data_IF_534828395835
#
_entry.id   IF_534828395835
#
_cell.length_a   1.000
_cell.length_b   1.000
_cell.length_c   1.000
_cell.angle_alpha   90.00
_cell.angle_beta   90.00
_cell.angle_gamma   90.00
#
_symmetry.space_group_name_H-M   'P 1'
#
loop_
_entity.id
_entity.type
_entity.pdbx_description
1 polymer ?
#
# COMPACT_ATOMS: atom_id res chain seq x y z
N UNK A 1 -40.50 29.09 -51.61
CA UNK A 1 -40.54 28.80 -50.28
C UNK A 1 -41.22 27.86 -49.41
N UNK A 2 -40.11 26.78 -48.43
CA UNK A 2 -39.73 25.89 -48.20
C UNK A 2 -38.96 25.11 -48.40
N UNK A 3 -37.53 25.35 -48.40
CA UNK A 3 -36.47 23.91 -48.10
C UNK A 3 -37.14 23.36 -46.63
N UNK A 4 -36.95 21.89 -46.84
CA UNK A 4 -36.35 21.41 -45.84
C UNK A 4 -36.26 19.93 -45.42
N UNK A 5 -34.99 19.36 -45.97
CA UNK A 5 -34.61 18.07 -46.05
C UNK A 5 -34.79 17.76 -44.12
N UNK A 6 -35.36 16.43 -43.75
CA UNK A 6 -35.12 16.28 -42.45
C UNK A 6 -33.78 15.28 -42.71
N UNK A 7 -32.82 15.55 -41.95
CA UNK A 7 -31.91 13.92 -41.74
C UNK A 7 -31.94 13.55 -41.10
N UNK A 8 -31.70 12.34 -41.53
CA UNK A 8 -31.32 11.33 -40.60
C UNK A 8 -30.33 11.54 -39.53
N UNK A 9 -29.87 11.23 -37.95
CA UNK A 9 -29.49 10.91 -37.43
C UNK A 9 -29.86 9.76 -36.61
N UNK A 10 -28.97 8.57 -36.77
CA UNK A 10 -28.40 8.11 -35.77
C UNK A 10 -26.97 8.46 -34.87
N UNK A 11 -27.10 8.88 -34.16
CA UNK A 11 -26.02 8.72 -33.21
C UNK A 11 -25.67 8.17 -32.17
N UNK A 12 -24.64 7.02 -31.94
CA UNK A 12 -24.61 6.00 -30.70
C UNK A 12 -23.83 6.84 -29.95
N UNK A 13 -24.65 5.86 -28.24
CA UNK A 13 -24.09 5.54 -27.42
C UNK A 13 -22.27 6.31 -27.14
N UNK A 14 -22.32 7.48 -26.89
CA UNK A 14 -20.45 6.85 -26.51
C UNK A 14 -20.27 6.58 -25.29
N UNK A 15 -19.89 4.99 -25.15
CA UNK A 15 -19.16 4.53 -24.27
C UNK A 15 -18.27 5.26 -24.11
N UNK A 16 -17.06 5.83 -22.93
CA UNK A 16 -16.19 6.68 -22.47
C UNK A 16 -15.52 5.35 -21.85
N UNK A 17 -15.22 4.76 -22.56
CA UNK A 17 -13.72 3.84 -22.36
C UNK A 17 -13.11 4.71 -21.95
N UNK A 18 -12.41 4.85 -20.22
CA UNK A 18 -11.35 5.56 -19.49
C UNK A 18 -10.10 5.24 -20.47
N UNK A 19 -9.51 5.49 -21.01
CA UNK A 19 -7.96 5.22 -21.55
C UNK A 19 -7.33 4.78 -20.58
N UNK A 20 -7.05 3.67 -20.27
CA UNK A 20 -6.12 3.39 -19.13
C UNK A 20 -4.76 3.92 -20.01
N UNK A 21 -3.83 4.66 -19.81
CA UNK A 21 -3.08 5.37 -19.95
C UNK A 21 -1.88 3.91 -20.04
N UNK A 22 -1.67 3.02 -21.18
CA UNK A 22 -0.73 1.95 -20.82
C UNK A 22 0.57 2.41 -20.63
N UNK A 23 1.36 1.86 -19.73
CA UNK A 23 2.77 2.42 -19.94
C UNK A 23 3.37 2.44 -21.17
N UNK A 24 4.53 3.54 -20.71
CA UNK A 24 5.79 3.46 -21.68
C UNK A 24 6.46 2.12 -21.78
N UNK A 25 6.74 1.33 -22.68
CA UNK A 25 6.97 -0.31 -22.35
C UNK A 25 8.15 -0.10 -21.79
N UNK A 26 8.93 1.19 -21.54
CA UNK A 26 10.31 1.42 -20.59
C UNK A 26 9.76 1.24 -19.15
N UNK A 27 8.47 1.21 -18.26
CA UNK A 27 7.98 0.75 -16.80
C UNK A 27 7.75 -0.76 -16.71
N UNK A 28 7.77 -1.89 -17.89
CA UNK A 28 8.33 -2.87 -17.64
C UNK A 28 9.01 -3.49 -17.66
N UNK A 29 10.43 -2.41 -17.18
CA UNK A 29 11.59 -3.45 -17.22
C UNK A 29 11.96 -3.53 -16.36
N UNK A 30 11.21 -3.02 -14.65
CA UNK A 30 11.65 -2.79 -13.30
C UNK A 30 10.28 -3.59 -12.59
N UNK A 31 10.38 -5.39 -12.41
CA UNK A 31 9.10 -5.33 -11.51
C UNK A 31 8.49 -4.78 -9.95
N UNK A 32 9.58 -4.06 -9.61
CA UNK A 32 9.25 -3.00 -8.36
C UNK A 32 8.19 -2.25 -8.68
N UNK A 33 8.50 -1.36 -9.71
CA UNK A 33 7.73 -0.03 -10.38
C UNK A 33 6.70 -0.28 -11.18
N UNK A 34 6.52 -1.55 -11.47
CA UNK A 34 5.00 -2.66 -12.05
C UNK A 34 4.49 -2.35 -10.93
N UNK A 35 5.24 -3.22 -9.56
CA UNK A 35 4.40 -3.44 -8.51
C UNK A 35 3.40 -1.90 -8.42
N UNK A 36 4.34 -0.53 -7.75
CA UNK A 36 4.19 0.32 -7.45
C UNK A 36 3.12 0.90 -8.27
N UNK A 37 2.99 0.59 -10.07
CA UNK A 37 2.04 1.07 -11.27
C UNK A 37 0.58 0.36 -10.66
N UNK A 38 0.94 -1.14 -10.87
CA UNK A 38 -0.80 -1.63 -10.59
C UNK A 38 -1.64 -1.24 -9.42
N UNK A 39 -0.66 -1.08 -8.25
CA UNK A 39 -1.03 -0.98 -7.06
C UNK A 39 -1.57 0.50 -7.26
N UNK A 40 -1.32 1.34 -7.82
CA UNK A 40 -1.29 2.83 -7.97
C UNK A 40 -2.85 2.91 -8.73
N UNK A 41 -3.05 2.07 -10.21
CA UNK A 41 -3.62 2.25 -10.78
C UNK A 41 -5.44 1.18 -10.52
N UNK A 42 -5.45 0.46 -9.49
CA UNK A 42 -5.97 -0.37 -8.74
C UNK A 42 -6.63 1.19 -8.02
N UNK A 43 -5.84 1.15 -7.22
CA UNK A 43 -6.37 2.28 -6.17
C UNK A 43 -7.12 4.15 -6.50
N UNK A 44 -6.59 4.28 -7.94
CA UNK A 44 -7.16 5.39 -9.05
C UNK A 44 -8.44 4.84 -8.83
N UNK A 45 -8.52 3.58 -8.98
CA UNK A 45 -10.25 3.28 -9.62
C UNK A 45 -11.49 2.83 -8.41
N UNK A 46 -11.00 2.47 -7.49
CA UNK A 46 -11.57 3.14 -6.22
C UNK A 46 -13.02 4.01 -5.95
N UNK A 47 -14.04 3.36 -5.96
CA UNK A 47 -15.61 4.10 -5.57
C UNK A 47 -15.91 3.72 -4.01
N UNK A 48 -15.18 2.81 -3.47
CA UNK A 48 -15.92 2.41 -1.81
C UNK A 48 -14.81 1.67 -1.34
N UNK A 49 -14.54 1.71 -0.59
CA UNK A 49 -13.29 0.79 0.53
C UNK A 49 -13.72 0.96 1.78
N UNK A 50 -13.29 -0.11 2.35
CA UNK A 50 -13.32 -0.26 4.16
C UNK A 50 -12.27 -1.08 4.47
N UNK A 51 -11.88 -1.16 5.35
CA UNK A 51 -10.81 -1.71 6.29
C UNK A 51 -11.46 -3.24 6.94
N UNK A 52 -10.88 -4.21 7.02
CA UNK A 52 -11.61 -5.50 7.68
C UNK A 52 -10.08 -6.46 8.14
N UNK A 53 -10.45 -6.14 9.70
CA UNK A 53 -9.56 -6.28 10.68
C UNK A 53 -9.58 -7.63 11.23
N UNK A 54 -8.70 -8.30 10.92
CA UNK A 54 -7.95 -9.66 11.44
C UNK A 54 -8.75 -10.78 11.50
N UNK A 55 -10.49 -10.80 10.80
CA UNK A 55 -11.10 -12.00 10.63
C UNK A 55 -11.76 -12.33 9.06
N UNK A 56 -10.58 -11.26 7.95
CA UNK A 56 -10.52 -11.59 6.61
C UNK A 56 -10.08 -12.98 6.90
N UNK A 57 -11.08 -13.88 6.02
CA UNK A 57 -10.53 -15.08 5.69
C UNK A 57 -10.11 -15.69 4.51
N UNK A 58 -10.50 -14.37 3.43
CA UNK A 58 -9.74 -14.64 2.11
C UNK A 58 -8.79 -13.44 1.79
N UNK A 59 -8.30 -12.23 1.93
CA UNK A 59 -7.30 -11.37 1.97
C UNK A 59 -8.65 -10.28 1.40
N UNK A 60 -8.02 -9.82 0.17
CA UNK A 60 -8.72 -8.51 0.00
C UNK A 60 -9.95 -9.25 -0.99
N UNK A 61 -11.17 -8.81 -0.76
CA UNK A 61 -12.10 -8.49 -1.69
C UNK A 61 -11.97 -7.67 -2.50
N UNK A 62 -12.62 -7.48 -3.56
CA UNK A 62 -12.76 -6.49 -4.91
C UNK A 62 -13.82 -6.82 -5.68
N UNK A 63 -14.82 -5.92 -5.72
CA UNK A 63 -15.88 -5.91 -6.64
C UNK A 63 -16.00 -4.65 -7.08
N UNK A 64 -16.75 -4.92 -7.97
CA UNK A 64 -17.18 -3.77 -9.21
C UNK A 64 -18.69 -3.33 -8.91
N UNK A 65 -18.57 -2.02 -8.70
CA UNK A 65 -19.79 -1.27 -8.57
C UNK A 65 -20.78 -0.93 -9.98
N UNK A 66 -21.78 -0.77 -9.85
CA UNK A 66 -22.76 -0.39 -10.67
C UNK A 66 -21.82 0.92 -11.90
N UNK A 67 -21.59 1.64 -10.98
CA UNK A 67 -20.48 3.17 -11.99
C UNK A 67 -19.33 2.67 -12.57
N UNK A 68 -18.67 1.17 -12.49
CA UNK A 68 -17.55 0.63 -13.05
C UNK A 68 -16.51 0.86 -12.44
N UNK A 69 -16.72 1.68 -10.87
CA UNK A 69 -15.85 2.09 -9.93
C UNK A 69 -15.36 0.43 -9.11
N UNK A 70 -14.07 0.26 -8.45
CA UNK A 70 -13.90 -0.76 -8.00
C UNK A 70 -14.33 -0.44 -6.37
N UNK A 71 -15.53 -1.17 -5.37
CA UNK A 71 -15.07 -1.79 -3.82
C UNK A 71 -14.44 -2.41 -4.16
N UNK A 72 -13.77 -2.15 -2.74
CA UNK A 72 -12.57 -2.83 -2.08
C UNK A 72 -12.88 -3.22 -0.30
N UNK A 73 -12.72 -4.39 0.25
CA UNK A 73 -12.29 -4.65 1.58
C UNK A 73 -11.12 -5.24 1.55
N UNK A 74 -10.18 -4.78 3.03
CA UNK A 74 -8.90 -5.63 3.00
C UNK A 74 -8.86 -4.88 4.17
N UNK A 75 -7.43 -5.65 4.72
CA UNK A 75 -6.34 -5.35 5.27
C UNK A 75 -5.40 -4.92 5.08
N UNK A 76 -4.37 -4.57 5.33
CA UNK A 76 -3.04 -4.12 4.69
C UNK A 76 -2.29 -5.31 4.44
N UNK A 77 -2.49 -6.26 5.33
CA UNK A 77 -1.85 -7.41 4.31
C UNK A 77 -2.60 -8.27 3.15
N UNK A 78 -3.44 -8.05 3.47
CA UNK A 78 -4.14 -8.49 2.43
C UNK A 78 -4.27 -7.57 1.57
N UNK A 79 -4.27 -6.09 1.29
CA UNK A 79 -3.66 -5.61 0.25
C UNK A 79 -2.75 -5.87 -0.13
N UNK A 80 -1.45 -5.67 0.25
CA UNK A 80 0.05 -6.12 -0.17
C UNK A 80 -0.04 -7.44 -0.93
N UNK A 81 -0.91 -8.67 -0.38
CA UNK A 81 -0.90 -9.74 -0.88
C UNK A 81 -1.49 -10.12 -2.52
N UNK A 82 -2.64 -8.62 -2.32
CA UNK A 82 -3.83 -9.04 -3.46
C UNK A 82 -2.74 -8.00 -4.42
N UNK A 83 -1.82 -7.60 -4.55
CA UNK A 83 -0.95 -6.88 -5.58
C UNK A 83 0.62 -7.43 -6.01
N UNK A 84 0.84 -8.15 -4.65
CA UNK A 84 2.15 -9.23 -5.25
C UNK A 84 1.75 -10.40 -5.62
N UNK A 85 0.68 -10.73 -5.53
CA UNK A 85 0.13 -12.22 -6.26
C UNK A 85 0.11 -11.98 -7.87
N UNK A 86 0.43 -10.74 -8.12
CA UNK A 86 0.83 -10.57 -9.92
C UNK A 86 2.43 -10.52 -9.70
N UNK A 87 3.21 -10.96 -9.09
CA UNK A 87 4.06 -12.09 -9.11
C UNK A 87 4.19 -13.33 -8.10
N UNK A 88 3.54 -14.29 -8.97
CA UNK A 88 3.21 -15.21 -8.42
C UNK A 88 4.43 -15.87 -7.65
N UNK A 89 5.58 -15.95 -8.16
CA UNK A 89 7.25 -16.88 -7.56
C UNK A 89 7.59 -15.95 -6.11
N UNK A 90 7.58 -14.27 -6.06
CA UNK A 90 7.82 -13.74 -5.10
C UNK A 90 6.55 -13.88 -3.83
N UNK A 91 5.45 -13.96 -4.46
CA UNK A 91 4.56 -14.24 -3.37
C UNK A 91 4.68 -15.87 -3.09
N UNK A 92 4.58 -16.71 -3.61
CA UNK A 92 4.63 -18.22 -3.12
C UNK A 92 5.92 -18.22 -1.86
N UNK A 93 6.80 -17.20 -2.05
CA UNK A 93 8.31 -17.26 -1.44
C UNK A 93 7.72 -16.38 -0.19
N UNK A 94 6.95 -15.49 0.23
CA UNK A 94 6.40 -15.28 1.66
C UNK A 94 5.34 -16.08 2.02
N UNK A 95 4.54 -16.57 0.79
CA UNK A 95 3.69 -17.67 1.77
C UNK A 95 4.78 -18.67 2.07
N UNK A 96 5.20 -19.58 1.71
CA UNK A 96 6.21 -20.51 2.04
C UNK A 96 7.13 -20.34 3.49
N UNK A 97 7.37 -19.19 3.51
CA UNK A 97 8.22 -18.32 4.53
C UNK A 97 6.95 -18.77 5.77
N UNK A 98 5.80 -18.29 5.59
CA UNK A 98 4.69 -18.08 6.70
C UNK A 98 4.32 -19.52 7.13
N UNK A 99 4.44 -20.40 6.05
CA UNK A 99 4.66 -21.82 7.18
C UNK A 99 5.46 -22.18 8.01
N UNK A 100 6.32 -21.21 8.11
CA UNK A 100 7.52 -21.66 9.02
C UNK A 100 7.05 -20.86 11.06
N UNK A 101 6.27 -19.91 10.12
CA UNK A 101 5.65 -18.57 11.67
C UNK A 101 4.47 -19.76 12.04
N UNK A 102 4.78 -19.62 13.49
CA UNK A 102 3.93 -20.14 14.72
C UNK A 102 2.35 -19.32 14.23
N UNK A 103 1.66 -20.15 14.56
CA UNK A 103 0.29 -19.48 14.25
C UNK A 103 -0.07 -19.02 13.34
N UNK A 104 0.51 -19.09 11.71
CA UNK A 104 0.64 -18.68 10.45
C UNK A 104 0.29 -19.82 9.52
N UNK A 105 0.65 -20.50 10.06
CA UNK A 105 0.47 -21.60 8.51
C UNK A 105 -0.94 -22.32 7.99
N UNK A 106 -1.76 -21.63 8.48
CA UNK A 106 -2.92 -21.77 8.23
C UNK A 106 -4.18 -20.80 8.50
N UNK A 107 -3.38 -19.86 7.88
CA UNK A 107 -3.73 -18.29 7.57
C UNK A 107 -4.19 -18.24 6.17
N UNK A 108 -4.94 -17.07 5.82
CA UNK A 108 -5.01 -17.09 4.23
C UNK A 108 -4.37 -16.26 3.27
N UNK A 109 -3.83 -15.68 3.97
CA UNK A 109 -2.52 -15.04 3.30
C UNK A 109 -1.56 -14.04 4.26
N UNK A 110 -0.18 -14.23 3.74
CA UNK A 110 0.55 -13.80 5.39
C UNK A 110 0.43 -12.39 5.99
N UNK A 111 0.28 -12.16 7.20
CA UNK A 111 0.26 -11.21 7.57
C UNK A 111 1.51 -10.24 7.84
N UNK A 112 1.32 -8.85 8.61
CA UNK A 112 2.26 -8.06 8.48
C UNK A 112 3.86 -8.60 9.15
N UNK A 113 3.51 -9.68 10.19
CA UNK A 113 4.45 -9.79 10.73
C UNK A 113 5.18 -11.09 10.30
N UNK A 114 4.67 -11.62 9.19
CA UNK A 114 5.08 -12.26 8.05
C UNK A 114 6.06 -11.83 7.24
N UNK A 115 5.39 -10.81 6.62
CA UNK A 115 6.35 -9.77 5.74
C UNK A 115 7.75 -9.28 5.91
N UNK A 116 7.31 -8.72 7.34
CA UNK A 116 8.49 -8.45 8.21
C UNK A 116 9.24 -9.41 8.67
N UNK A 117 9.09 -10.60 9.04
CA UNK A 117 10.25 -11.53 9.46
C UNK A 117 10.53 -12.07 7.94
N UNK A 118 10.60 -12.02 7.41
CA UNK A 118 11.14 -12.84 6.23
C UNK A 118 11.87 -11.78 5.78
N UNK A 119 11.15 -10.33 5.21
CA UNK A 119 12.19 -9.53 4.45
C UNK A 119 13.14 -9.50 5.92
N UNK A 120 13.50 -9.26 7.05
CA UNK A 120 14.53 -9.29 7.94
C UNK A 120 15.15 -10.27 7.95
N UNK A 121 14.85 -11.71 7.47
CA UNK A 121 15.74 -12.61 7.51
C UNK A 121 16.36 -12.44 5.76
N UNK A 122 16.13 -11.91 4.80
CA UNK A 122 17.16 -11.76 4.21
C UNK A 122 18.65 -10.91 4.23
N UNK A 123 19.63 -11.63 4.00
CA UNK A 123 20.91 -10.78 4.83
C UNK A 123 21.82 -10.45 3.27
N UNK A 124 21.15 -10.87 2.58
CA UNK A 124 21.74 -10.46 0.74
C UNK A 124 20.45 -10.57 -0.10
N UNK A 125 20.58 -10.24 -1.35
CA UNK A 125 19.31 -10.92 -2.28
C UNK A 125 19.54 -12.35 -2.87
N UNK A 126 17.82 -12.45 -2.99
CA UNK A 126 17.89 -13.74 -3.05
C UNK A 126 16.90 -14.05 -4.90
N UNK A 127 16.57 -15.02 -5.28
CA UNK A 127 15.85 -14.94 -6.54
C UNK A 127 14.56 -14.22 -6.50
N UNK A 128 14.26 -13.91 -5.68
CA UNK A 128 12.68 -12.83 -5.75
C UNK A 128 13.23 -11.99 -4.94
N UNK A 129 13.76 -11.04 -3.75
CA UNK A 129 13.52 -10.11 -3.25
C UNK A 129 15.06 -9.58 -3.03
N UNK A 130 15.17 -8.44 -2.99
CA UNK A 130 16.43 -7.85 -2.28
C UNK A 130 15.95 -6.70 -0.85
N UNK A 131 16.59 -7.11 0.11
CA UNK A 131 16.55 -6.67 0.95
C UNK A 131 16.74 -4.87 0.99
N UNK A 132 16.12 -4.14 1.49
CA UNK A 132 16.59 -2.58 1.39
C UNK A 132 16.92 -2.03 3.05
N UNK A 133 17.83 -1.60 3.13
CA UNK A 133 18.22 -1.23 4.01
C UNK A 133 18.28 -0.51 5.23
N UNK A 134 18.65 0.33 4.09
CA UNK A 134 18.49 2.27 4.38
C UNK A 134 17.39 2.66 4.14
N UNK A 135 16.62 4.02 5.05
CA UNK A 135 15.94 4.52 4.55
C UNK A 135 15.96 5.25 3.06
N UNK A 136 16.95 6.12 3.01
CA UNK A 136 17.25 6.71 1.75
C UNK A 136 17.21 6.20 0.17
N UNK A 137 17.25 4.12 0.62
CA UNK A 137 17.36 3.83 -0.47
C UNK A 137 16.21 3.07 -1.11
N UNK A 138 15.16 3.47 0.09
CA UNK A 138 13.76 3.11 -0.87
C UNK A 138 13.47 3.85 -1.79
N UNK A 139 12.53 3.07 -2.99
CA UNK A 139 11.95 3.20 -4.45
C UNK A 139 10.52 2.73 -4.30
N UNK A 140 10.31 3.64 -5.26
CA UNK A 140 8.79 2.95 -5.68
C UNK A 140 8.55 1.64 -5.50
N UNK A 141 7.51 0.72 -5.14
CA UNK A 141 7.54 -0.69 -5.51
C UNK A 141 8.36 -1.35 -5.09
N UNK A 142 9.00 -1.03 -3.60
CA UNK A 142 9.31 -1.68 -2.44
C UNK A 142 8.51 -1.75 -1.68
N UNK A 143 8.14 -2.76 -0.89
CA UNK A 143 7.49 -3.27 0.32
C UNK A 143 7.96 -2.97 1.57
N UNK A 144 6.86 -2.14 2.26
CA UNK A 144 7.47 -2.02 3.95
C UNK A 144 6.49 -2.28 4.94
N UNK A 145 7.41 -3.52 5.68
CA UNK A 145 6.48 -3.57 6.70
C UNK A 145 6.90 -3.43 8.17
N UNK A 146 5.83 -3.83 8.99
CA UNK A 146 6.44 -3.95 10.40
C UNK A 146 5.64 -4.49 11.43
N UNK A 147 6.09 -4.62 12.17
CA UNK A 147 5.74 -5.64 13.37
C UNK A 147 6.00 -5.71 14.83
N UNK A 148 4.80 -5.56 15.63
CA UNK A 148 5.14 -5.23 17.26
C UNK A 148 6.04 -6.62 18.00
N UNK A 149 6.24 -5.78 19.19
CA UNK A 149 7.20 -6.93 19.97
C UNK A 149 6.66 -8.34 20.01
N UNK A 150 5.44 -8.63 20.25
CA UNK A 150 4.87 -9.97 20.62
C UNK A 150 4.86 -10.65 19.48
N UNK A 151 5.09 -10.25 18.35
CA UNK A 151 4.92 -10.90 17.35
C UNK A 151 6.13 -10.84 16.21
N UNK A 152 7.57 -9.95 16.81
CA UNK A 152 8.66 -10.56 16.11
C UNK A 152 10.01 -10.65 16.78
N UNK A 153 9.83 -10.01 18.18
CA UNK A 153 10.83 -9.79 18.56
C UNK A 153 11.11 -11.10 19.71
N UNK A 154 12.13 -11.12 20.55
CA UNK A 154 12.65 -12.31 21.50
C UNK A 154 11.02 -13.05 22.54
N UNK A 155 10.24 -11.90 22.45
CA UNK A 155 9.08 -12.54 23.14
C UNK A 155 7.91 -12.82 22.74
N UNK A 156 8.32 -12.98 21.00
CA UNK A 156 6.80 -13.81 20.01
C UNK A 156 6.00 -15.27 20.71
N UNK A 157 4.64 -14.64 20.72
CA UNK A 157 3.99 -15.71 21.80
C UNK A 157 2.88 -15.99 20.17
N UNK A 158 3.10 -17.19 19.62
CA UNK A 158 2.52 -18.66 18.92
C UNK A 158 0.67 -18.11 19.25
N UNK A 159 0.17 -17.44 20.32
CA UNK A 159 -1.05 -16.84 20.86
C UNK A 159 -1.04 -15.58 21.04
N UNK A 160 -0.86 -15.33 20.58
CA UNK A 160 -0.99 -13.50 20.26
C UNK A 160 -1.82 -13.26 19.30
N UNK A 161 -3.07 -12.96 19.80
CA UNK A 161 -4.21 -12.30 19.13
C UNK A 161 -4.35 -10.63 18.83
N UNK A 162 -4.69 -9.77 17.83
CA UNK A 162 -4.57 -8.62 17.93
C UNK A 162 -3.59 -8.09 16.52
N UNK A 163 -3.21 -7.04 16.93
CA UNK A 163 -2.21 -6.04 15.56
C UNK A 163 -0.91 -6.54 15.64
N UNK A 164 -0.79 -7.31 14.38
CA UNK A 164 0.70 -8.03 13.97
C UNK A 164 1.91 -6.53 14.01
N UNK A 165 1.19 -5.62 13.41
CA UNK A 165 2.04 -4.57 12.74
C UNK A 165 1.06 -4.33 11.50
N UNK A 166 2.22 -3.72 10.61
CA UNK A 166 1.30 -3.28 9.12
C UNK A 166 2.29 -3.45 7.97
N UNK A 167 1.75 -3.40 7.05
CA UNK A 167 2.20 -3.50 5.65
C UNK A 167 1.96 -2.77 4.30
N UNK A 168 2.77 -2.33 3.52
CA UNK A 168 2.40 -1.28 2.55
C UNK A 168 3.35 -1.11 1.11
N UNK A 169 2.52 -0.87 0.24
CA UNK A 169 3.73 -0.55 -0.62
C UNK A 169 4.06 1.10 -1.29
N UNK A 170 5.35 0.81 -1.15
CA UNK A 170 6.03 2.46 -1.23
C UNK A 170 5.52 3.00 -2.54
N UNK A 171 5.42 4.13 -2.81
CA UNK A 171 5.03 4.96 -4.43
C UNK A 171 5.83 5.66 -4.59
N UNK A 172 6.49 6.32 -4.06
CA UNK A 172 7.62 7.39 -3.96
C UNK A 172 8.84 7.30 -3.18
N UNK A 173 9.75 8.07 -3.96
CA UNK A 173 10.66 7.85 -2.77
C UNK A 173 11.08 8.86 -1.63
N UNK A 174 11.79 8.70 -0.89
CA UNK A 174 11.69 9.51 0.46
C UNK A 174 12.02 10.77 0.24
N UNK A 175 10.92 11.73 0.50
CA UNK A 175 11.43 13.01 0.88
C UNK A 175 12.24 13.84 2.10
N UNK A 176 12.98 13.89 2.07
CA UNK A 176 13.91 14.01 3.67
C UNK A 176 13.30 15.16 4.76
N UNK A 177 12.78 15.14 5.28
CA UNK A 177 12.75 16.17 6.56
C UNK A 177 13.67 16.90 7.20
N UNK A 178 14.87 16.97 6.85
CA UNK A 178 16.15 17.45 7.30
C UNK A 178 16.39 17.49 8.77
N UNK A 179 15.57 16.21 9.36
CA UNK A 179 15.76 15.86 11.07
C UNK A 179 16.32 14.24 11.08
N UNK A 180 16.86 13.40 9.78
CA UNK A 180 17.01 12.02 9.95
C UNK A 180 15.88 11.56 9.74
N UNK A 181 14.85 12.30 9.03
CA UNK A 181 13.65 11.61 8.65
C UNK A 181 13.64 11.66 7.42
N UNK A 182 12.40 10.80 7.04
CA UNK A 182 11.72 11.17 5.46
C UNK A 182 9.98 11.43 5.54
N UNK A 183 9.96 11.48 4.28
CA UNK A 183 8.27 11.54 4.08
C UNK A 183 8.22 10.25 3.40
N UNK A 184 7.39 9.19 3.39
CA UNK A 184 7.33 8.44 2.06
C UNK A 184 6.09 8.23 2.00
N UNK A 185 5.48 8.48 0.85
CA UNK A 185 3.89 8.16 0.19
C UNK A 185 3.88 7.02 -0.41
N UNK A 186 2.95 6.08 0.40
CA UNK A 186 3.01 4.95 0.46
C UNK A 186 1.31 4.37 0.20
N UNK A 187 1.23 3.22 -0.12
CA UNK A 187 -0.20 2.84 -0.81
C UNK A 187 -0.64 1.96 0.18
N UNK A 188 -1.86 1.87 1.29
CA UNK A 188 -2.02 0.34 1.95
C UNK A 188 -3.55 1.11 2.14
N UNK A 189 -3.69 -0.39 3.03
CA UNK A 189 -5.46 -0.31 3.73
C UNK A 189 -5.50 0.12 5.57
N UNK A 190 -5.75 1.21 5.69
CA UNK A 190 -5.72 1.35 7.13
C UNK A 190 -6.90 1.99 7.75
N UNK A 191 -7.37 1.92 8.70
CA UNK A 191 -7.94 2.56 9.84
C UNK A 191 -7.32 4.48 10.47
N UNK A 192 -6.29 4.22 9.92
CA UNK A 192 -5.74 5.67 10.77
C UNK A 192 -5.32 6.81 9.86
N UNK A 193 -5.57 8.13 10.21
CA UNK A 193 -5.51 8.75 9.09
C UNK A 193 -3.63 9.08 8.78
N UNK A 194 -3.14 9.04 7.45
CA UNK A 194 -1.78 9.30 7.09
C UNK A 194 -1.57 11.17 7.05
N UNK A 195 -0.70 11.58 6.71
CA UNK A 195 -0.57 12.84 6.42
C UNK A 195 -1.11 13.10 5.06
N UNK A 196 -1.83 14.41 4.72
CA UNK A 196 -1.84 14.48 3.53
C UNK A 196 -1.10 15.74 2.92
N UNK A 197 -0.99 16.00 1.50
CA UNK A 197 0.10 16.94 0.89
C UNK A 197 0.05 18.40 1.84
N UNK A 198 -1.18 18.57 2.64
CA UNK A 198 -1.22 20.14 3.20
C UNK A 198 -0.98 19.60 4.81
N UNK A 199 -0.64 18.86 5.78
CA UNK A 199 0.39 18.37 6.37
C UNK A 199 2.01 18.38 6.27
N UNK A 200 2.36 18.35 4.94
CA UNK A 200 3.81 18.34 5.02
C UNK A 200 4.47 19.94 5.24
N UNK A 201 5.32 19.98 6.29
CA UNK A 201 6.30 21.16 6.00
C UNK A 201 6.19 21.57 4.99
N UNK A 202 6.79 22.63 4.74
CA UNK A 202 7.15 23.38 3.42
C UNK A 202 8.05 23.13 2.84
N UNK A 203 9.10 23.11 3.24
CA UNK A 203 10.57 22.28 2.48
C UNK A 203 10.00 21.23 1.89
N UNK A 204 9.79 20.17 2.71
CA UNK A 204 9.11 18.94 2.33
C UNK A 204 8.29 18.98 0.62
N UNK A 205 7.47 19.71 1.04
CA UNK A 205 6.27 20.19 0.11
C UNK A 205 6.81 20.39 -1.19
N UNK A 206 7.70 21.40 -0.90
CA UNK A 206 8.53 21.74 -2.30
C UNK A 206 9.54 20.53 -2.87
N UNK A 207 9.53 19.72 -2.33
CA UNK A 207 10.62 18.65 -2.84
C UNK A 207 10.02 17.62 -2.69
N UNK A 208 8.72 17.57 -2.66
CA UNK A 208 7.81 16.28 -2.86
C UNK A 208 6.72 16.17 -3.94
N UNK A 209 7.08 17.66 -4.78
CA UNK A 209 5.63 17.71 -6.19
C UNK A 209 5.47 16.60 -6.82
N UNK A 210 6.27 16.04 -7.18
CA UNK A 210 6.01 14.31 -7.92
C UNK A 210 5.24 13.44 -6.67
N UNK A 211 5.32 13.21 -5.82
CA UNK A 211 4.67 12.33 -5.16
C UNK A 211 2.97 13.14 -5.24
N UNK A 212 3.07 14.56 -4.44
CA UNK A 212 1.89 15.57 -4.04
C UNK A 212 0.80 15.30 -5.81
N UNK A 213 1.71 15.38 -6.54
CA UNK A 213 0.97 14.98 -8.44
C UNK A 213 0.57 13.80 -8.23
N UNK A 214 1.30 12.45 -7.90
CA UNK A 214 0.84 11.34 -7.92
C UNK A 214 -0.91 11.07 -6.76
N UNK A 215 -0.57 11.54 -5.76
CA UNK A 215 -1.62 12.13 -4.50
C UNK A 215 -3.13 12.61 -4.59
N UNK A 216 -2.65 13.26 -5.75
CA UNK A 216 -4.12 14.49 -5.92
C UNK A 216 -4.84 13.44 -7.75
N UNK A 217 -4.42 12.29 -8.15
CA UNK A 217 -4.59 11.73 -8.62
C UNK A 217 -6.20 10.47 -8.30
N UNK A 218 -5.59 9.34 -6.35
CA UNK A 218 -6.69 8.80 -6.32
C UNK A 218 -7.65 9.41 -5.43
N UNK A 219 -9.01 9.02 -5.61
CA UNK A 219 -10.19 9.14 -5.07
C UNK A 219 -9.85 9.32 -3.34
N UNK A 220 -10.69 10.07 -2.84
CA UNK A 220 -11.00 10.26 -1.46
C UNK A 220 -11.84 9.29 -0.65
N UNK A 221 -11.47 8.33 -1.25
CA UNK A 221 -12.83 7.23 -0.95
C UNK A 221 -12.59 6.65 0.40
N UNK A 222 -11.40 6.39 1.19
CA UNK A 222 -11.04 6.08 2.60
C UNK A 222 -11.72 7.29 3.26
N UNK A 223 -12.05 8.18 3.33
CA UNK A 223 -12.62 9.28 3.96
C UNK A 223 -14.27 9.16 4.19
N UNK A 224 -14.37 8.87 5.28
CA UNK A 224 -16.28 8.84 5.71
C UNK A 224 -16.49 10.26 6.68
N UNK A 225 -17.25 10.88 6.72
CA UNK A 225 -17.92 11.61 7.26
C UNK A 225 -19.17 12.01 7.63
N UNK A 226 -19.92 11.79 9.19
CA UNK A 226 -21.01 10.98 9.35
C UNK A 226 -21.45 13.00 9.83
N UNK A 227 -22.25 13.05 10.22
CA UNK A 227 -22.77 14.29 10.67
C UNK A 227 -24.45 13.75 11.57
N UNK A 228 -24.15 14.07 12.78
CA UNK A 228 -25.47 13.31 13.57
C UNK A 228 -25.60 14.47 14.06
N UNK A 229 -26.92 14.93 15.32
CA UNK A 229 -27.16 15.75 15.80
C UNK A 229 -26.29 15.84 16.97
N UNK A 230 -25.15 15.31 17.48
CA UNK A 230 -24.57 15.36 18.52
C UNK A 230 -23.07 16.11 17.65
N UNK A 231 -22.94 16.06 16.79
CA UNK A 231 -21.77 16.97 15.53
C UNK A 231 -21.11 16.03 14.47
N UNK A 232 -20.04 16.30 14.11
CA UNK A 232 -19.09 15.34 12.81
C UNK A 232 -18.86 14.89 13.35
N UNK A 233 -18.49 13.54 12.79
CA UNK A 233 -17.59 12.72 12.97
C UNK A 233 -16.75 12.44 11.66
N UNK A 234 -15.13 12.15 11.08
CA UNK A 234 -14.76 11.88 9.91
C UNK A 234 -13.95 10.47 10.42
N UNK A 235 -14.16 9.68 9.62
CA UNK A 235 -13.28 8.29 9.92
C UNK A 235 -12.54 8.03 8.95
N UNK A 236 -11.12 7.41 9.07
CA UNK A 236 -10.17 6.67 7.81
C UNK A 236 -10.80 5.19 7.68
N UNK A 237 -11.05 4.64 6.56
CA UNK A 237 -10.66 3.57 6.63
C UNK A 237 -10.90 2.81 5.12
N UNK A 238 -9.65 2.02 5.07
CA UNK A 238 -9.46 1.49 4.06
C UNK A 238 -8.60 1.72 3.18
N UNK A 239 -8.89 1.10 1.89
CA UNK A 239 -7.35 1.54 0.67
C UNK A 239 -7.36 2.99 0.38
N UNK A 240 -5.71 3.21 0.21
CA UNK A 240 -5.76 4.96 0.00
C UNK A 240 -3.72 5.58 -0.20
N UNK A 241 -3.57 6.61 -0.16
CA UNK A 241 -2.79 6.60 -0.50
C UNK A 241 -2.27 7.62 0.69
N UNK A 242 -1.16 7.63 1.34
CA UNK A 242 -0.62 8.95 2.16
C UNK A 242 0.73 9.19 2.64
N UNK A 243 1.41 10.18 3.29
CA UNK A 243 2.52 10.48 3.57
C UNK A 243 2.85 9.87 4.72
N UNK A 244 3.57 9.04 5.10
CA UNK A 244 4.07 8.64 7.05
C UNK A 244 5.29 8.86 6.77
N UNK A 245 5.78 9.77 7.76
CA UNK A 245 7.58 10.42 8.57
C UNK A 245 8.12 9.04 8.87
N UNK A 246 8.90 8.33 8.56
CA UNK A 246 9.78 7.65 9.30
C UNK A 246 11.26 7.87 9.04
N UNK A 247 11.52 8.02 10.70
CA UNK A 247 13.01 8.16 11.31
C UNK A 247 13.69 7.20 11.08
N UNK A 248 14.93 7.38 11.16
CA UNK A 248 16.31 6.36 10.76
C UNK A 248 17.58 6.53 11.72
N UNK A 249 17.83 5.56 11.99
CA UNK A 249 19.20 5.55 13.05
C UNK A 249 20.28 5.91 12.45
N UNK A 250 21.56 5.83 13.76
CA UNK A 250 22.55 6.27 12.84
C UNK A 250 23.22 5.73 11.45
N UNK A 251 22.69 4.29 11.44
CA UNK A 251 23.22 3.30 10.06
C UNK A 251 22.50 3.66 8.84
N UNK A 252 21.30 3.90 9.21
CA UNK A 252 20.27 4.90 8.20
C UNK A 252 19.41 3.93 8.15
N UNK A 253 19.01 2.83 8.62
CA UNK A 253 17.90 1.90 8.91
C UNK A 253 16.89 2.52 9.54
N UNK A 254 15.40 2.04 9.12
CA UNK A 254 14.18 2.81 9.66
C UNK A 254 14.16 2.37 11.02
N UNK A 255 14.05 3.31 11.82
CA UNK A 255 13.91 2.70 13.30
C UNK A 255 12.65 3.61 14.60
N UNK A 256 12.12 4.05 13.26
CA UNK A 256 10.93 4.81 13.88
C UNK A 256 9.71 5.10 12.83
N UNK A 257 8.77 5.36 12.99
CA UNK A 257 7.41 6.40 12.11
C UNK A 257 6.49 6.80 12.42
N UNK A 258 5.54 7.47 11.67
CA UNK A 258 4.48 8.55 12.48
C UNK A 258 3.40 8.47 11.75
N UNK A 259 2.19 8.10 11.74
CA UNK A 259 1.16 8.01 10.46
C UNK A 259 0.56 9.45 10.38
N UNK A 260 0.54 10.16 11.04
CA UNK A 260 0.14 11.63 11.12
C UNK A 260 0.90 12.65 12.43
N UNK A 261 0.61 13.91 12.34
CA UNK A 261 1.21 14.85 13.15
C UNK A 261 0.62 14.77 14.80
N UNK A 262 -0.58 14.55 14.67
CA UNK A 262 -1.45 14.44 15.63
C UNK A 262 -0.94 12.85 16.85
N UNK A 263 -0.51 11.63 15.85
CA UNK A 263 -0.23 10.43 16.34
C UNK A 263 1.26 10.46 17.28
N UNK A 264 1.53 10.00 18.11
CA UNK A 264 2.83 9.62 18.50
C UNK A 264 3.54 8.90 17.85
N UNK A 265 5.01 9.41 18.15
CA UNK A 265 6.08 8.32 17.05
C UNK A 265 6.25 7.07 17.99
N UNK A 266 6.14 6.10 16.98
CA UNK A 266 6.50 5.00 17.26
C UNK A 266 7.89 4.81 16.53
N UNK A 267 8.42 3.86 17.87
CA UNK A 267 10.09 3.19 17.64
C UNK A 267 10.34 1.65 18.08
N UNK A 268 11.14 1.49 17.46
CA UNK A 268 11.57 0.09 17.93
C UNK A 268 12.44 0.49 18.86
N UNK A 269 13.02 1.31 19.70
CA UNK A 269 13.68 1.66 21.40
C UNK A 269 12.69 1.64 22.11
N UNK A 270 11.54 2.44 21.59
CA UNK A 270 10.35 2.67 22.63
C UNK A 270 9.20 1.69 22.59
N UNK A 271 8.61 1.92 21.50
CA UNK A 271 7.12 0.56 21.58
C UNK A 271 7.22 -0.53 20.71
N UNK A 272 8.63 -1.11 20.28
CA UNK A 272 8.83 -2.19 19.86
C UNK A 272 8.30 -2.48 18.42
N UNK A 273 8.49 -2.03 17.72
CA UNK A 273 8.11 -1.73 16.25
C UNK A 273 9.71 -2.06 15.89
N UNK A 274 9.39 -3.43 14.91
CA UNK A 274 10.67 -4.05 13.83
C UNK A 274 10.24 -3.62 12.51
N UNK A 275 11.62 -2.80 11.67
CA UNK A 275 11.07 -2.34 10.51
C UNK A 275 11.42 -3.59 9.41
N UNK A 276 11.28 -3.73 8.45
CA UNK A 276 12.07 -4.91 7.20
C UNK A 276 11.74 -4.01 5.89
N UNK A 277 11.78 -3.88 4.88
CA UNK A 277 11.58 -3.47 3.50
C UNK A 277 12.50 -4.22 2.74
N UNK A 278 11.37 -4.65 1.78
CA UNK A 278 12.10 -5.40 0.73
C UNK A 278 11.73 -5.46 -1.07
N UNK A 279 12.58 -5.25 -1.89
CA UNK A 279 12.38 -4.62 -3.49
C UNK A 279 11.70 -6.45 -4.37
N UNK A 280 10.97 -6.95 -5.17
CA UNK A 280 11.14 -7.23 -5.99
C UNK A 280 11.76 -7.13 -7.01
N UNK A 281 13.18 -8.40 -7.27
CA UNK A 281 13.98 -8.50 -8.30
C UNK A 281 13.41 -7.67 -9.41
N UNK A 282 14.50 -7.79 -10.22
CA UNK A 282 14.45 -7.51 -11.85
C UNK A 282 14.14 -8.40 -12.57
N UNK A 283 14.49 -9.84 -12.09
CA UNK A 283 13.90 -10.79 -13.16
C UNK A 283 12.90 -11.91 -12.74
N UNK A 284 11.83 -11.27 -11.50
CA UNK A 284 10.83 -11.80 -11.36
C UNK A 284 9.71 -11.58 -12.35
N UNK A 285 9.03 -12.68 -12.75
CA UNK A 285 8.15 -12.26 -13.71
C UNK A 285 6.77 -12.06 -13.26
N UNK A 286 6.00 -10.83 -13.78
CA UNK A 286 4.91 -10.57 -14.04
C UNK A 286 3.71 -11.16 -14.78
N UNK A 287 2.95 -11.61 -13.92
CA UNK A 287 1.49 -12.42 -14.28
C UNK A 287 0.33 -11.77 -14.07
N UNK A 288 -0.38 -11.05 -14.66
CA UNK A 288 -1.35 -10.32 -14.13
C UNK A 288 -1.98 -11.27 -13.98
N UNK A 289 -2.96 -11.32 -12.56
CA UNK A 289 -4.09 -12.22 -12.77
C UNK A 289 -5.31 -11.85 -12.88
N UNK A 290 -6.08 -12.88 -13.02
CA UNK A 290 -7.79 -12.45 -13.56
C UNK A 290 -8.22 -11.57 -12.50
N UNK A 291 -9.14 -10.87 -12.38
CA UNK A 291 -9.47 -10.49 -11.40
C UNK A 291 -10.78 -10.61 -10.47
N UNK A 292 -10.83 -12.04 -10.68
CA UNK A 292 -11.82 -12.81 -9.88
C UNK A 292 -11.45 -13.61 -8.95
N UNK A 293 -9.77 -14.01 -8.80
CA UNK A 293 -9.54 -15.24 -8.08
C UNK A 293 -9.91 -14.58 -6.34
N UNK A 294 -10.57 -15.53 -5.82
CA UNK A 294 -10.72 -15.51 -4.11
C UNK A 294 -9.29 -15.43 -3.47
#
# INVERSE_FOLDING_TARGET
MGSDMKKFAFAASILAVLAVTALPASAQSFPSQTLAWQTSNTAMTVGQTSYAYVDSTTGAVVSTLSSGKLDITTDCSGWVSYNLRNFPEAYAAVQGYQTNVPGEANKPFPRADVYQRYFASLTAPNAYFTPVTKLTDIQPGDILAWCLDGYCAANYSATATGDTGHAMVVMGAPVSDGNGGAFVLVLDSSTVTHYSPSDLPTAVAANAQAQISLYSQFPNARTTTTTTATGTKTATSGVGPGFILFGADSTGAINSFQFNVKDPVISTAGNGAYFAVARVNANVPYAQQPATSP
#
